data_IF_600211242114
#
_entry.id   IF_600211242114
#
_cell.length_a   1.000
_cell.length_b   1.000
_cell.length_c   1.000
_cell.angle_alpha   90.00
_cell.angle_beta   90.00
_cell.angle_gamma   90.00
#
_symmetry.space_group_name_H-M   'P 1'
#
loop_
_entity.id
_entity.type
_entity.pdbx_description
1 polymer ?
#
# COMPACT_ATOMS: atom_id res chain seq x y z
N UNK A 1 -14.86 -56.36 -42.10
CA UNK A 1 -14.11 -54.91 -41.88
C UNK A 1 -14.28 -54.39 -40.87
N UNK A 2 -15.30 -54.40 -40.26
CA UNK A 2 -15.31 -53.76 -39.12
C UNK A 2 -14.85 -53.97 -37.73
N UNK A 3 -14.46 -55.12 -37.48
CA UNK A 3 -13.85 -55.47 -36.29
C UNK A 3 -12.69 -54.46 -36.14
N UNK A 4 -11.70 -54.87 -37.50
CA UNK A 4 -10.41 -54.16 -37.31
C UNK A 4 -10.31 -52.67 -36.76
N UNK A 5 -11.62 -51.68 -37.17
CA UNK A 5 -11.61 -50.66 -37.06
C UNK A 5 -12.20 -50.28 -35.39
N UNK A 6 -12.50 -51.22 -34.72
CA UNK A 6 -13.13 -51.20 -33.63
C UNK A 6 -11.96 -51.01 -32.62
N UNK A 7 -10.76 -52.23 -33.11
CA UNK A 7 -9.68 -52.19 -32.21
C UNK A 7 -8.76 -51.41 -32.67
N UNK A 8 -8.78 -50.67 -33.57
CA UNK A 8 -7.83 -49.58 -33.45
C UNK A 8 -8.38 -48.11 -32.68
N UNK A 9 -9.68 -47.74 -32.83
CA UNK A 9 -10.37 -46.92 -31.99
C UNK A 9 -9.89 -47.29 -30.60
N UNK A 10 -10.45 -48.36 -30.15
CA UNK A 10 -10.20 -48.58 -28.68
C UNK A 10 -8.18 -48.78 -28.21
N UNK A 11 -7.36 -49.10 -28.84
CA UNK A 11 -5.91 -48.49 -28.63
C UNK A 11 -5.68 -47.16 -28.41
N UNK A 12 -6.15 -46.16 -29.42
CA UNK A 12 -5.78 -44.45 -29.78
C UNK A 12 -6.24 -44.11 -28.69
N UNK A 13 -7.39 -44.71 -27.98
CA UNK A 13 -8.64 -43.70 -26.60
C UNK A 13 -7.98 -43.95 -25.22
N UNK A 14 -7.05 -44.74 -24.94
CA UNK A 14 -6.96 -45.59 -23.42
C UNK A 14 -5.43 -44.78 -23.15
N UNK A 15 -4.65 -44.51 -23.80
CA UNK A 15 -3.26 -43.56 -23.51
C UNK A 15 -3.33 -42.26 -23.56
N UNK A 16 -4.52 -41.39 -24.12
CA UNK A 16 -4.48 -40.00 -24.52
C UNK A 16 -5.12 -39.39 -23.26
N UNK A 17 -5.64 -39.55 -22.01
CA UNK A 17 -5.82 -38.59 -20.80
C UNK A 17 -4.81 -38.41 -19.75
N UNK A 18 -3.32 -39.80 -20.11
CA UNK A 18 -2.67 -39.21 -19.61
C UNK A 18 -1.67 -38.24 -19.99
N UNK A 19 -1.11 -38.48 -21.01
CA UNK A 19 -0.34 -37.21 -22.41
C UNK A 19 -1.14 -36.10 -21.96
N UNK A 20 -2.37 -36.46 -22.09
CA UNK A 20 -3.05 -34.78 -22.21
C UNK A 20 -2.90 -34.23 -20.86
N UNK A 21 -2.72 -34.34 -20.02
CA UNK A 21 -2.51 -34.07 -18.50
C UNK A 21 -0.99 -34.07 -18.31
N UNK A 22 -0.25 -34.58 -18.98
CA UNK A 22 1.45 -34.40 -19.01
C UNK A 22 1.73 -32.88 -19.24
N UNK A 23 0.97 -32.71 -20.87
CA UNK A 23 1.11 -31.48 -21.45
C UNK A 23 0.44 -30.20 -20.52
N UNK A 24 -0.35 -30.77 -19.88
CA UNK A 24 -1.45 -29.01 -18.83
C UNK A 24 -0.64 -29.22 -17.96
N UNK A 25 -0.04 -29.96 -16.95
CA UNK A 25 0.91 -29.89 -15.98
C UNK A 25 2.06 -28.92 -16.71
N UNK A 26 2.89 -29.33 -17.39
CA UNK A 26 4.26 -28.42 -18.09
C UNK A 26 3.99 -27.33 -18.53
N UNK A 27 2.75 -26.92 -19.56
CA UNK A 27 2.39 -25.65 -19.97
C UNK A 27 1.73 -24.56 -18.30
N UNK A 28 1.26 -25.06 -17.86
CA UNK A 28 0.68 -24.53 -16.18
C UNK A 28 2.06 -24.57 -15.52
N UNK A 29 2.81 -24.96 -15.26
CA UNK A 29 4.62 -24.93 -15.18
C UNK A 29 5.70 -23.86 -15.12
N UNK A 30 5.11 -23.96 -16.83
CA UNK A 30 5.98 -22.79 -17.49
C UNK A 30 5.70 -21.34 -16.63
N UNK A 31 4.13 -21.60 -17.16
CA UNK A 31 3.48 -20.39 -16.44
C UNK A 31 3.53 -20.09 -15.52
N UNK A 32 3.63 -20.58 -14.43
CA UNK A 32 3.95 -19.88 -12.57
C UNK A 32 5.20 -19.63 -12.55
N UNK A 33 6.10 -20.45 -13.61
CA UNK A 33 7.58 -19.65 -13.38
C UNK A 33 7.83 -18.45 -14.38
N UNK A 34 7.12 -18.33 -15.31
CA UNK A 34 7.16 -17.05 -15.98
C UNK A 34 6.59 -15.95 -14.93
N UNK A 35 5.39 -16.13 -14.20
CA UNK A 35 4.85 -15.13 -13.30
C UNK A 35 5.71 -15.20 -12.29
N UNK A 36 6.35 -16.07 -11.91
CA UNK A 36 7.95 -15.44 -10.85
C UNK A 36 9.17 -15.07 -11.10
N UNK A 37 9.14 -14.99 -12.30
CA UNK A 37 10.25 -14.54 -13.03
C UNK A 37 9.71 -12.88 -13.07
N UNK A 38 8.42 -12.64 -13.65
CA UNK A 38 7.64 -11.13 -13.58
C UNK A 38 7.32 -10.64 -12.65
N UNK A 39 7.06 -11.30 -11.79
CA UNK A 39 7.31 -10.49 -9.92
C UNK A 39 8.22 -9.90 -9.87
N UNK A 40 9.25 -10.90 -9.56
CA UNK A 40 10.99 -10.36 -9.24
C UNK A 40 11.20 -9.07 -10.21
N UNK A 41 10.85 -9.10 -11.50
CA UNK A 41 11.29 -7.55 -12.15
C UNK A 41 10.94 -7.05 -12.10
N UNK A 42 9.45 -6.81 -11.56
CA UNK A 42 8.40 -5.95 -11.48
C UNK A 42 8.88 -4.59 -10.93
N UNK A 43 9.64 -4.86 -9.67
CA UNK A 43 10.03 -3.57 -8.78
C UNK A 43 11.34 -2.87 -9.44
N UNK A 44 12.28 -3.71 -10.35
CA UNK A 44 13.01 -2.82 -10.87
C UNK A 44 12.80 -2.22 -11.78
N UNK A 45 11.49 -2.97 -12.68
CA UNK A 45 10.95 -1.81 -13.72
C UNK A 45 10.64 -0.54 -13.14
N UNK A 46 9.49 -0.64 -12.23
CA UNK A 46 9.35 0.65 -11.60
C UNK A 46 10.20 1.83 -11.02
N UNK A 47 11.38 0.82 -10.52
CA UNK A 47 12.73 1.91 -9.94
C UNK A 47 13.33 2.38 -11.53
N UNK A 48 13.27 1.89 -12.72
CA UNK A 48 13.77 2.40 -13.76
C UNK A 48 12.71 3.49 -14.38
N UNK A 49 11.52 3.34 -13.74
CA UNK A 49 10.79 4.12 -14.57
C UNK A 49 10.84 5.16 -13.76
N UNK A 50 11.08 5.00 -12.63
CA UNK A 50 10.93 6.67 -11.71
C UNK A 50 12.10 7.22 -11.51
N UNK A 51 12.85 6.47 -11.95
CA UNK A 51 14.91 7.17 -12.30
C UNK A 51 14.79 7.92 -13.48
N UNK A 52 14.01 7.48 -14.55
CA UNK A 52 14.47 8.24 -15.68
C UNK A 52 13.15 9.22 -15.70
N UNK A 53 12.61 9.93 -14.68
CA UNK A 53 11.04 10.65 -14.59
C UNK A 53 12.31 11.70 -13.75
N UNK A 54 12.42 11.23 -12.52
CA UNK A 54 12.71 12.56 -11.06
C UNK A 54 14.52 12.05 -11.18
N UNK A 55 15.21 11.47 -11.91
CA UNK A 55 16.60 11.34 -11.74
C UNK A 55 17.15 12.57 -12.49
N UNK A 56 17.75 13.21 -11.34
CA UNK A 56 18.35 14.77 -12.35
C UNK A 56 19.78 14.14 -12.60
N UNK A 57 19.52 14.31 -14.14
CA UNK A 57 21.17 14.12 -14.87
C UNK A 57 22.90 14.48 -14.04
N UNK A 58 22.61 14.55 -12.76
CA UNK A 58 24.12 14.90 -12.13
C UNK A 58 25.12 13.52 -11.79
N UNK A 59 25.56 13.09 -12.64
CA UNK A 59 26.74 11.74 -12.13
C UNK A 59 27.45 12.40 -10.88
N UNK A 60 26.88 11.65 -10.09
CA UNK A 60 28.07 12.48 -8.58
C UNK A 60 29.10 11.20 -9.39
N UNK A 61 30.59 11.66 -8.81
CA UNK A 61 31.85 11.41 -9.11
C UNK A 61 31.81 9.67 -7.86
N UNK A 62 32.22 8.57 -8.97
CA UNK A 62 32.47 7.34 -8.39
C UNK A 62 33.55 6.54 -7.87
N UNK A 63 34.13 7.50 -6.78
CA UNK A 63 35.30 7.26 -6.52
C UNK A 63 35.20 7.30 -5.02
N UNK A 64 35.40 5.73 -4.26
CA UNK A 64 36.87 5.50 -3.08
C UNK A 64 35.85 5.62 -2.09
N UNK A 65 35.43 4.61 -1.66
CA UNK A 65 35.38 3.68 0.56
C UNK A 65 35.59 4.93 1.33
N UNK A 66 36.43 6.17 1.33
CA UNK A 66 36.62 7.08 2.21
C UNK A 66 35.42 8.03 1.99
N UNK A 67 34.92 8.41 0.48
CA UNK A 67 33.86 9.05 0.45
C UNK A 67 32.60 8.42 0.63
N UNK A 68 32.27 7.01 1.14
CA UNK A 68 31.02 6.74 1.80
C UNK A 68 30.41 7.26 2.75
N UNK A 69 31.23 7.61 4.11
CA UNK A 69 30.34 8.26 5.20
C UNK A 69 30.08 9.55 4.38
N UNK A 70 30.55 10.36 4.44
CA UNK A 70 30.74 11.54 3.69
C UNK A 70 29.53 11.56 2.48
N UNK A 71 29.22 10.76 1.59
CA UNK A 71 28.30 10.39 1.14
C UNK A 71 27.05 10.30 1.59
N UNK A 72 27.38 9.45 2.26
CA UNK A 72 26.06 9.11 3.15
C UNK A 72 25.20 10.06 4.21
N UNK A 73 26.31 11.20 4.76
CA UNK A 73 25.53 12.64 5.57
C UNK A 73 25.10 12.94 4.49
N UNK A 74 25.62 13.48 3.43
CA UNK A 74 24.65 14.41 2.40
C UNK A 74 23.82 13.62 1.49
N UNK A 75 23.85 12.46 1.89
CA UNK A 75 22.37 11.37 1.11
C UNK A 75 21.46 11.94 2.33
N UNK A 76 21.46 11.86 3.83
CA UNK A 76 20.63 12.22 4.48
C UNK A 76 20.13 13.63 4.49
N UNK A 77 21.63 14.38 4.56
CA UNK A 77 20.80 16.04 4.23
C UNK A 77 19.52 16.40 3.26
N UNK A 78 20.26 15.59 2.36
CA UNK A 78 19.14 15.57 0.96
C UNK A 78 18.08 15.19 0.82
N UNK A 79 17.88 13.77 1.65
CA UNK A 79 16.11 13.74 2.20
C UNK A 79 15.81 14.17 2.71
N UNK A 80 16.25 15.09 4.35
CA UNK A 80 15.77 15.87 5.41
C UNK A 80 15.82 17.03 4.67
N UNK A 81 16.30 17.68 3.70
CA UNK A 81 15.89 18.69 2.55
C UNK A 81 14.36 18.70 2.02
N UNK A 82 14.73 17.17 1.27
CA UNK A 82 13.42 17.17 0.70
C UNK A 82 12.15 17.20 1.28
N UNK A 83 12.32 16.23 2.30
CA UNK A 83 11.23 16.48 3.86
C UNK A 83 10.43 17.63 4.17
N UNK A 84 11.56 18.56 4.15
CA UNK A 84 11.63 19.44 4.52
C UNK A 84 10.62 20.84 3.65
N UNK A 85 11.49 20.82 2.21
CA UNK A 85 10.55 20.97 1.06
C UNK A 85 9.07 20.88 0.64
N UNK A 86 8.78 19.44 1.02
CA UNK A 86 7.52 18.88 0.86
C UNK A 86 6.72 19.40 1.88
N UNK A 87 6.96 19.48 3.61
CA UNK A 87 6.18 20.04 4.20
C UNK A 87 5.98 21.30 4.51
N UNK A 88 7.05 22.46 3.80
CA UNK A 88 6.65 23.78 3.47
C UNK A 88 5.51 23.82 2.48
N UNK A 89 5.47 22.86 1.38
CA UNK A 89 4.93 23.11 0.23
C UNK A 89 3.27 22.79 0.76
N UNK A 90 3.71 21.90 1.55
CA UNK A 90 2.23 21.16 2.21
C UNK A 90 1.29 22.44 2.89
N UNK A 91 1.96 22.98 3.69
CA UNK A 91 2.08 24.20 4.92
C UNK A 91 1.27 25.17 3.91
N UNK A 92 1.48 25.45 3.02
CA UNK A 92 1.19 26.60 1.95
C UNK A 92 -0.49 26.27 1.79
N UNK A 93 -0.95 25.27 1.78
CA UNK A 93 -2.31 24.78 1.85
C UNK A 93 -2.86 25.12 3.07
N UNK A 94 -4.29 25.40 2.48
CA UNK A 94 -5.97 25.34 3.92
C UNK A 94 -6.09 24.30 4.44
N UNK A 95 -5.60 23.50 3.93
CA UNK A 95 -6.14 21.65 4.16
C UNK A 95 -5.61 21.15 4.78
N UNK A 96 -5.70 20.37 6.04
CA UNK A 96 -5.62 19.05 6.47
C UNK A 96 -4.79 18.07 5.79
N UNK A 97 -2.84 18.61 6.32
CA UNK A 97 -2.13 17.70 5.73
C UNK A 97 -1.46 16.87 6.59
N UNK A 98 -1.24 15.33 6.53
CA UNK A 98 -0.44 14.44 6.83
C UNK A 98 1.10 14.36 6.88
N UNK A 99 1.66 14.18 8.33
CA UNK A 99 2.84 14.17 7.85
C UNK A 99 3.67 13.05 8.45
N UNK A 100 4.16 12.12 7.49
CA UNK A 100 4.49 10.67 8.25
C UNK A 100 6.01 10.67 8.49
N UNK A 101 6.51 10.19 9.92
CA UNK A 101 7.67 10.43 10.18
C UNK A 101 8.18 9.37 10.51
N UNK A 102 9.20 8.15 9.89
CA UNK A 102 9.13 6.88 10.35
C UNK A 102 10.55 6.89 11.14
N UNK A 103 11.43 7.95 10.92
CA UNK A 103 12.35 7.78 11.94
C UNK A 103 12.36 8.38 13.42
N UNK A 104 11.54 8.88 13.14
CA UNK A 104 10.63 9.42 14.58
C UNK A 104 9.55 8.30 15.39
N UNK A 105 8.81 8.16 14.30
CA UNK A 105 8.07 6.82 14.73
C UNK A 105 6.70 7.58 14.83
N UNK A 106 6.43 8.86 14.50
CA UNK A 106 5.37 9.61 14.47
C UNK A 106 4.47 9.74 13.16
N UNK A 107 3.23 10.12 13.23
CA UNK A 107 2.44 10.64 12.54
C UNK A 107 1.47 11.72 13.16
N UNK A 108 1.13 13.01 12.08
CA UNK A 108 1.26 13.82 12.63
C UNK A 108 -0.17 14.38 11.63
N UNK A 109 -1.06 15.23 12.23
CA UNK A 109 -1.73 15.68 11.40
C UNK A 109 -1.19 17.37 11.53
N UNK A 110 -1.37 18.30 10.46
CA UNK A 110 -1.01 19.59 10.35
C UNK A 110 -1.93 20.59 9.66
N UNK A 111 -2.31 21.86 9.78
CA UNK A 111 -2.69 22.67 8.89
C UNK A 111 -1.83 24.10 9.21
N UNK A 112 -1.61 24.35 7.79
CA UNK A 112 -0.24 25.84 7.62
C UNK A 112 0.34 25.86 8.72
N UNK A 113 1.06 24.36 8.71
CA UNK A 113 2.29 24.33 9.49
C UNK A 113 2.34 23.49 10.69
N UNK A 114 1.20 24.37 11.44
CA UNK A 114 0.63 23.89 13.04
C UNK A 114 0.24 22.73 12.95
N UNK A 115 0.62 22.10 13.87
CA UNK A 115 0.32 20.55 14.43
C UNK A 115 -1.11 20.03 15.17
N UNK A 116 -2.10 19.94 14.77
CA UNK A 116 -3.34 19.66 15.22
C UNK A 116 -3.20 18.19 16.09
N UNK A 117 -2.83 16.99 15.19
CA UNK A 117 -2.91 16.14 15.94
C UNK A 117 -1.35 15.71 16.02
N UNK A 118 -0.78 14.73 17.05
CA UNK A 118 -0.30 13.79 16.69
C UNK A 118 -0.32 12.86 17.44
N UNK A 119 0.30 11.29 17.08
CA UNK A 119 0.14 9.66 17.15
C UNK A 119 1.57 9.40 16.84
N UNK A 120 1.66 8.26 17.82
CA UNK A 120 2.99 7.32 18.04
C UNK A 120 3.09 6.27 17.20
N UNK A 121 3.81 5.36 16.21
CA UNK A 121 3.48 4.63 15.58
C UNK A 121 4.07 3.25 16.47
N UNK A 122 3.26 2.37 16.72
CA UNK A 122 4.12 1.21 17.40
C UNK A 122 4.82 0.18 16.68
N UNK A 123 4.76 0.28 15.12
CA UNK A 123 5.99 -0.36 14.39
C UNK A 123 5.33 -0.46 13.02
N UNK A 124 6.33 -0.72 12.00
CA UNK A 124 6.39 0.18 10.72
C UNK A 124 6.66 -1.26 9.60
N UNK A 125 6.58 -0.87 8.15
CA UNK A 125 6.92 -1.87 7.19
C UNK A 125 7.38 -1.07 6.42
N UNK A 126 8.51 -0.51 6.32
CA UNK A 126 8.62 0.06 4.44
C UNK A 126 9.22 -0.96 3.55
N UNK A 127 9.11 -1.34 2.25
CA UNK A 127 9.24 -1.72 0.89
C UNK A 127 10.76 -1.47 0.89
N UNK A 128 11.20 -2.63 0.30
CA UNK A 128 12.52 -2.16 -0.21
C UNK A 128 12.90 -2.02 -1.35
N UNK A 129 11.96 -1.16 -2.24
CA UNK A 129 11.63 -0.50 -3.18
C UNK A 129 11.82 1.01 -2.63
N UNK A 130 11.91 1.43 -1.56
CA UNK A 130 12.17 3.38 -1.30
C UNK A 130 13.93 3.21 -0.76
N UNK A 131 13.99 1.85 -0.41
CA UNK A 131 15.79 1.72 0.10
C UNK A 131 16.92 1.52 -1.46
N UNK A 132 15.96 1.19 -2.41
CA UNK A 132 16.68 0.91 -3.95
C UNK A 132 16.63 1.92 -4.44
N UNK A 133 15.87 3.27 -4.26
CA UNK A 133 16.07 4.32 -4.75
C UNK A 133 16.79 5.06 -4.66
N UNK A 134 18.06 5.84 -6.04
CA UNK A 134 19.03 6.45 -5.80
C UNK A 134 18.16 8.26 -5.30
N UNK A 135 19.41 8.70 -4.50
CA UNK A 135 19.17 9.61 -3.07
C UNK A 135 18.12 11.40 -4.10
N UNK A 136 18.47 11.61 -5.66
CA UNK A 136 18.11 12.53 -6.68
C UNK A 136 16.96 12.23 -6.69
N UNK A 137 16.29 10.52 -7.32
CA UNK A 137 15.28 10.02 -7.65
C UNK A 137 14.36 10.38 -5.97
N UNK A 138 14.77 9.81 -5.43
CA UNK A 138 14.06 10.24 -4.03
C UNK A 138 13.68 11.65 -3.40
N UNK A 139 15.13 12.40 -3.56
CA UNK A 139 14.82 14.06 -3.25
C UNK A 139 13.44 14.59 -4.19
N UNK A 140 13.86 14.22 -5.61
CA UNK A 140 12.35 14.56 -6.52
C UNK A 140 11.08 14.04 -6.32
N UNK A 141 11.02 12.67 -5.58
CA UNK A 141 9.79 12.13 -5.56
C UNK A 141 9.05 12.96 -4.24
N UNK A 142 10.13 12.80 -3.31
CA UNK A 142 9.41 13.63 -1.62
C UNK A 142 9.65 15.11 -1.37
N UNK A 143 10.61 15.95 -2.27
CA UNK A 143 10.47 16.91 -2.40
C UNK A 143 8.87 18.10 -2.33
N UNK A 144 7.81 17.32 -2.83
CA UNK A 144 6.54 17.67 -2.80
C UNK A 144 5.50 16.58 -2.12
N UNK A 145 4.88 17.32 -1.44
CA UNK A 145 4.25 16.65 -1.09
C UNK A 145 2.92 15.51 -1.74
N UNK A 146 2.76 14.29 -1.70
CA UNK A 146 1.76 13.14 -1.89
C UNK A 146 -0.06 13.47 -1.92
N UNK A 147 -0.22 12.97 -3.03
CA UNK A 147 -1.60 13.66 -2.70
C UNK A 147 -2.13 12.43 -2.92
N UNK A 148 -3.32 12.36 -1.94
CA UNK A 148 -4.13 10.62 -2.07
C UNK A 148 -5.24 10.90 -3.13
N UNK A 149 -5.40 10.12 -3.84
CA UNK A 149 -6.00 10.01 -4.76
C UNK A 149 -7.07 8.71 -4.41
N UNK A 150 -7.26 7.78 -3.91
CA UNK A 150 -8.22 7.17 -3.40
C UNK A 150 -8.04 6.31 -1.81
N UNK A 151 -9.02 6.54 -0.77
CA UNK A 151 -8.62 6.17 0.32
C UNK A 151 -9.64 4.96 0.34
N UNK A 152 -9.57 3.76 1.13
CA UNK A 152 -10.35 2.78 1.76
C UNK A 152 -9.97 2.18 2.71
N UNK A 153 -11.64 2.01 3.29
CA UNK A 153 -11.46 1.82 5.63
C UNK A 153 -11.97 0.97 5.62
N UNK A 154 -12.07 0.08 6.74
CA UNK A 154 -13.00 -0.57 7.31
C UNK A 154 -14.09 0.21 8.15
N UNK A 155 -14.07 1.56 8.27
CA UNK A 155 -14.74 2.63 8.64
C UNK A 155 -15.49 3.21 7.90
N UNK A 156 -16.38 4.10 7.69
CA UNK A 156 -17.03 5.01 7.26
C UNK A 156 -16.19 6.37 7.65
N UNK A 157 -15.79 7.24 6.53
CA UNK A 157 -14.94 8.05 7.23
C UNK A 157 -15.87 9.27 7.64
N UNK A 158 -17.47 9.30 7.44
CA UNK A 158 -18.07 10.63 7.48
C UNK A 158 -19.20 9.73 7.99
N UNK A 159 -19.46 9.27 9.46
CA UNK A 159 -20.21 8.81 9.26
C UNK A 159 -21.68 9.17 9.44
N UNK A 160 -23.06 8.97 8.35
CA UNK A 160 -24.19 9.77 8.83
C UNK A 160 -25.11 8.60 9.80
N UNK A 161 -25.59 9.65 10.54
CA UNK A 161 -26.89 9.65 11.58
C UNK A 161 -28.02 9.62 11.40
N UNK A 162 -28.80 9.01 11.18
CA UNK A 162 -30.17 8.84 10.82
C UNK A 162 -30.94 9.31 11.90
N UNK A 163 -30.89 10.45 12.42
CA UNK A 163 -31.96 10.40 13.62
C UNK A 163 -33.80 10.71 13.03
N UNK A 164 -34.49 10.00 13.58
CA UNK A 164 -35.91 9.73 14.02
C UNK A 164 -36.00 11.09 15.02
N UNK A 165 -36.72 11.99 14.30
CA UNK A 165 -36.96 13.60 15.01
C UNK A 165 -38.26 12.55 16.43
N UNK A 166 -37.69 13.43 17.72
CA UNK A 166 -38.76 12.92 18.84
C UNK A 166 -39.85 13.40 18.55
N UNK A 167 -41.23 12.09 18.99
CA UNK A 167 -42.74 13.15 18.48
C UNK A 167 -42.97 14.31 19.53
N UNK A 168 -42.61 13.96 21.07
CA UNK A 168 -43.02 14.75 21.98
C UNK A 168 -41.65 14.92 22.46
N UNK A 169 -41.92 16.01 23.45
CA UNK A 169 -40.77 16.88 24.77
C UNK A 169 -40.49 15.43 25.77
N UNK A 170 -41.55 14.82 26.19
CA UNK A 170 -41.11 13.72 27.40
C UNK A 170 -40.15 12.40 26.50
N UNK A 171 -40.73 12.46 25.18
CA UNK A 171 -39.88 11.45 24.18
C UNK A 171 -38.20 11.97 24.36
N UNK A 172 -38.54 13.23 24.15
CA UNK A 172 -36.89 13.75 23.99
C UNK A 172 -36.00 13.95 25.47
N UNK A 173 -36.88 13.80 26.59
CA UNK A 173 -36.05 13.57 27.73
C UNK A 173 -35.67 12.40 28.18
N UNK A 174 -36.01 11.31 27.22
CA UNK A 174 -35.38 9.86 27.35
C UNK A 174 -34.68 9.50 26.14
N UNK A 175 -34.48 10.15 25.34
CA UNK A 175 -33.43 9.64 24.20
C UNK A 175 -32.21 9.63 25.12
N UNK A 176 -31.68 8.66 25.49
CA UNK A 176 -30.57 8.30 25.77
C UNK A 176 -29.85 7.86 24.97
N UNK A 177 -28.62 8.16 23.89
CA UNK A 177 -28.15 7.42 23.24
C UNK A 177 -27.06 6.77 23.91
N UNK A 178 -27.20 5.62 23.97
CA UNK A 178 -25.90 4.38 24.38
C UNK A 178 -25.34 3.87 23.46
N UNK A 179 -23.81 4.33 22.61
CA UNK A 179 -23.55 3.70 21.88
C UNK A 179 -22.70 2.13 22.22
N UNK A 180 -23.55 1.26 21.52
CA UNK A 180 -23.02 -0.01 21.67
C UNK A 180 -21.53 -0.33 21.19
N UNK A 181 -20.71 -0.51 22.36
CA UNK A 181 -19.08 -0.46 22.50
C UNK A 181 -18.93 -1.88 22.33
N UNK A 182 -19.84 -3.11 22.14
CA UNK A 182 -19.30 -4.53 22.45
C UNK A 182 -18.78 -4.97 21.27
N UNK A 183 -18.74 -4.78 19.93
CA UNK A 183 -18.45 -5.37 19.12
C UNK A 183 -17.51 -3.97 18.01
N UNK A 184 -15.87 -3.91 18.66
CA UNK A 184 -15.30 -2.87 18.38
C UNK A 184 -14.81 -3.54 16.90
N UNK A 185 -14.98 -3.53 15.41
CA UNK A 185 -14.48 -4.21 14.63
C UNK A 185 -12.81 -3.59 14.21
N UNK A 186 -11.51 -3.88 14.26
CA UNK A 186 -10.77 -3.70 13.95
C UNK A 186 -10.19 -2.25 12.40
N UNK A 187 -9.84 -1.44 12.85
CA UNK A 187 -9.70 -0.49 12.14
C UNK A 187 -8.50 -0.62 10.80
N UNK A 188 -8.90 -0.66 9.61
CA UNK A 188 -7.48 -0.92 8.71
C UNK A 188 -8.36 0.22 7.73
N UNK A 189 -7.45 0.91 7.28
CA UNK A 189 -7.28 1.79 6.23
C UNK A 189 -5.94 1.72 5.06
N UNK A 190 -6.36 2.17 4.18
CA UNK A 190 -5.10 2.05 2.75
C UNK A 190 -5.44 3.20 2.23
N UNK A 191 -4.24 4.20 2.08
CA UNK A 191 -4.44 5.32 0.92
C UNK A 191 -3.61 4.84 -0.47
N UNK A 192 -4.03 5.56 -1.14
CA UNK A 192 -3.65 5.75 -2.18
C UNK A 192 -3.15 6.63 -2.66
N UNK A 193 -1.71 6.88 -2.83
CA UNK A 193 -1.18 8.66 -2.95
C UNK A 193 -0.39 8.13 -4.46
N UNK A 194 -0.44 9.75 -4.61
CA UNK A 194 0.57 9.94 -6.16
C UNK A 194 1.86 8.93 -6.27
N UNK A 195 2.01 8.64 -7.47
CA UNK A 195 3.11 7.68 -7.96
C UNK A 195 2.84 6.34 -7.77
N UNK A 196 1.67 5.75 -7.37
CA UNK A 196 1.49 4.63 -6.97
C UNK A 196 1.83 4.24 -5.94
N UNK A 197 2.12 4.94 -4.77
CA UNK A 197 2.68 4.50 -3.48
C UNK A 197 1.52 4.37 -2.76
N UNK A 198 1.59 3.12 -1.68
CA UNK A 198 0.38 2.96 -0.82
C UNK A 198 1.08 2.67 0.67
N UNK A 199 0.07 3.80 0.97
CA UNK A 199 0.16 3.60 2.48
C UNK A 199 -0.77 3.20 3.31
N UNK A 200 -0.93 2.51 4.19
CA UNK A 200 -1.36 0.95 5.19
C UNK A 200 -1.43 1.65 6.36
N UNK A 201 -2.34 1.74 6.79
CA UNK A 201 -2.51 2.15 8.87
C UNK A 201 -3.55 1.07 9.39
N UNK A 202 -2.56 -0.03 10.38
CA UNK A 202 -2.94 -1.14 10.68
C UNK A 202 -3.67 -0.46 12.17
N UNK A 203 -4.59 -1.41 12.68
CA UNK A 203 -4.20 -1.27 14.26
C UNK A 203 -3.39 -2.11 14.80
N UNK A 204 -3.04 -1.47 15.58
CA UNK A 204 -2.89 -2.16 16.84
C UNK A 204 -3.13 -3.80 17.27
N UNK A 205 -3.43 -4.88 17.02
CA UNK A 205 -3.90 -5.85 17.61
C UNK A 205 -3.31 -6.14 18.89
N UNK A 206 -3.54 -6.10 20.45
CA UNK A 206 -3.22 -6.96 21.42
C UNK A 206 -3.50 -8.98 21.09
N UNK A 207 -3.25 -9.19 21.35
CA UNK A 207 -2.68 -10.50 21.26
C UNK A 207 -3.38 -11.15 20.91
N UNK A 208 -4.51 -11.42 20.34
CA UNK A 208 -5.08 -13.06 20.36
C UNK A 208 -5.15 -13.87 18.57
N UNK A 209 -5.16 -15.35 18.80
CA UNK A 209 -3.84 -15.74 17.48
C UNK A 209 -5.57 -15.94 16.25
N UNK A 210 -6.97 -15.90 16.79
CA UNK A 210 -7.89 -15.37 15.34
C UNK A 210 -7.89 -13.90 15.17
N UNK A 211 -7.44 -13.27 15.77
CA UNK A 211 -7.50 -11.66 14.70
C UNK A 211 -5.80 -11.76 14.64
N UNK A 212 -4.50 -12.57 14.42
CA UNK A 212 -3.66 -12.65 13.59
C UNK A 212 -4.32 -13.15 12.58
N UNK A 213 -4.91 -14.57 12.28
CA UNK A 213 -5.62 -15.15 11.28
C UNK A 213 -6.40 -13.86 10.19
N UNK A 214 -7.29 -13.15 11.08
CA UNK A 214 -7.98 -12.56 10.12
C UNK A 214 -6.90 -10.87 9.32
N UNK A 215 -5.62 -10.70 10.21
CA UNK A 215 -4.46 -9.98 9.45
C UNK A 215 -4.07 -10.70 8.67
N UNK A 216 -3.83 -11.99 8.45
CA UNK A 216 -3.26 -12.66 7.79
C UNK A 216 -4.46 -13.29 6.25
N UNK A 217 -5.60 -13.29 6.38
CA UNK A 217 -6.62 -13.63 5.50
C UNK A 217 -7.04 -11.94 5.05
N UNK A 218 -6.97 -11.25 5.32
CA UNK A 218 -7.19 -9.60 4.99
C UNK A 218 -5.54 -9.09 3.48
N UNK A 219 -4.47 -9.81 4.62
CA UNK A 219 -3.31 -9.84 3.63
C UNK A 219 -3.55 -10.56 1.93
N UNK A 220 -3.77 -11.90 2.43
CA UNK A 220 -3.96 -12.58 1.18
C UNK A 220 -5.03 -12.57 0.68
N UNK A 221 -6.02 -12.15 0.94
CA UNK A 221 -7.11 -11.61 -0.48
C UNK A 221 -6.65 -10.17 -1.46
N UNK A 222 -5.97 -9.61 -0.48
CA UNK A 222 -5.65 -7.99 -1.13
C UNK A 222 -4.23 -8.41 -2.14
N UNK A 223 -3.65 -9.64 -1.74
CA UNK A 223 -2.83 -10.12 -2.78
C UNK A 223 -3.35 -10.95 -3.62
N UNK A 224 -4.44 -11.84 -3.43
CA UNK A 224 -4.85 -12.80 -4.66
C UNK A 224 -5.77 -11.77 -5.49
N UNK A 225 -6.06 -10.91 -4.87
CA UNK A 225 -6.82 -9.42 -5.88
C UNK A 225 -5.80 -8.88 -6.71
N UNK A 226 -4.94 -8.23 -6.21
CA UNK A 226 -3.67 -8.09 -6.69
C UNK A 226 -3.15 -8.88 -8.11
N UNK A 227 -3.15 -10.21 -7.41
CA UNK A 227 -2.36 -10.94 -8.33
C UNK A 227 -3.30 -11.17 -9.76
N UNK A 228 -4.82 -11.73 -9.34
CA UNK A 228 -5.56 -11.77 -9.93
C UNK A 228 -5.21 -10.74 -11.66
N UNK A 229 -5.60 -9.07 -11.04
CA UNK A 229 -4.67 -8.66 -11.52
C UNK A 229 -3.88 -8.67 -12.79
N UNK A 230 -2.80 -9.20 -11.51
CA UNK A 230 -1.66 -9.21 -13.06
C UNK A 230 -1.31 -10.02 -13.30
N UNK A 231 -1.94 -11.26 -13.30
CA UNK A 231 -2.00 -12.53 -14.41
C UNK A 231 -2.80 -11.99 -15.35
N UNK A 232 -4.08 -11.38 -15.47
CA UNK A 232 -4.47 -10.90 -16.59
C UNK A 232 -3.41 -10.07 -17.31
N UNK A 233 -3.08 -9.20 -16.43
CA UNK A 233 -2.00 -7.91 -17.79
C UNK A 233 -0.90 -9.08 -18.17
N UNK A 234 -0.44 -10.07 -17.27
CA UNK A 234 0.34 -11.07 -18.04
C UNK A 234 -0.22 -11.85 -19.05
N UNK A 235 -1.27 -12.43 -19.19
CA UNK A 235 -1.98 -12.96 -20.27
C UNK A 235 -2.12 -11.74 -21.42
N UNK A 236 -2.04 -10.75 -21.19
CA UNK A 236 -1.87 -9.97 -22.22
C UNK A 236 -0.56 -9.28 -22.33
N UNK A 237 0.48 -9.77 -21.86
CA UNK A 237 2.41 -9.51 -22.44
C UNK A 237 2.81 -8.34 -21.41
N UNK A 238 2.04 -7.47 -20.60
CA UNK A 238 2.27 -6.62 -19.62
C UNK A 238 2.88 -6.68 -18.63
N UNK A 239 4.02 -6.49 -18.29
CA UNK A 239 4.76 -6.36 -16.83
C UNK A 239 4.25 -5.62 -15.87
N UNK A 240 3.26 -6.95 -14.74
CA UNK A 240 2.19 -6.62 -13.89
C UNK A 240 2.99 -5.12 -12.99
N UNK A 241 1.61 -4.78 -12.84
CA UNK A 241 1.86 -3.25 -11.81
C UNK A 241 2.35 -3.01 -10.77
N UNK A 242 3.51 -2.94 -10.11
CA UNK A 242 4.56 -2.77 -8.71
C UNK A 242 3.39 -1.67 -8.05
N UNK A 243 3.18 -1.35 -7.31
CA UNK A 243 2.59 -0.74 -6.26
C UNK A 243 3.56 -0.98 -4.78
N UNK A 244 4.94 0.22 -4.75
CA UNK A 244 5.63 0.27 -3.61
C UNK A 244 4.41 0.58 -2.74
N UNK A 245 4.32 -0.31 -1.02
CA UNK A 245 3.85 0.18 0.04
C UNK A 245 4.73 0.73 1.26
N UNK A 246 3.73 1.55 2.37
CA UNK A 246 4.53 1.09 3.28
C UNK A 246 3.13 1.49 4.81
N UNK A 247 3.54 0.30 5.26
CA UNK A 247 2.55 -0.18 6.60
C UNK A 247 3.02 0.81 7.56
N UNK A 248 2.15 1.17 8.72
CA UNK A 248 2.76 1.37 9.81
C UNK A 248 1.34 1.00 10.83
N UNK A 249 1.35 0.72 11.83
CA UNK A 249 0.53 -0.10 13.52
C UNK A 249 0.46 1.46 14.19
N UNK A 250 -0.65 1.75 14.31
CA UNK A 250 -1.23 2.74 15.54
C UNK A 250 -2.07 1.89 16.23
N UNK A 251 -2.48 2.83 17.59
CA UNK A 251 -3.76 2.83 18.24
C UNK A 251 -5.19 3.03 17.53
N UNK A 252 -5.86 1.93 16.96
CA UNK A 252 -7.13 2.70 16.97
C UNK A 252 -8.24 3.91 16.58
N UNK A 253 -7.68 4.23 17.53
CA UNK A 253 -8.79 5.70 17.81
C UNK A 253 -7.93 6.43 17.18
N UNK A 254 -6.32 6.68 16.94
CA UNK A 254 -5.76 7.34 16.53
C UNK A 254 -5.98 7.54 15.08
N UNK A 255 -6.00 5.96 14.61
CA UNK A 255 -6.43 5.97 13.00
C UNK A 255 -7.65 6.19 12.93
N UNK A 256 -8.49 6.32 13.35
CA UNK A 256 -10.01 6.73 13.33
C UNK A 256 -9.84 8.25 13.22
N UNK A 257 -9.56 9.09 14.00
CA UNK A 257 -9.37 10.52 14.47
C UNK A 257 -8.68 10.46 12.97
N UNK A 258 -7.61 9.95 13.02
CA UNK A 258 -6.36 10.58 11.25
C UNK A 258 -7.25 10.52 10.24
N UNK A 259 -8.26 9.31 9.87
CA UNK A 259 -8.71 9.54 8.86
C UNK A 259 -10.52 10.31 8.57
N UNK A 260 -10.68 10.51 9.71
CA UNK A 260 -11.99 11.51 9.56
C UNK A 260 -11.39 12.63 9.60
N UNK A 261 -10.16 13.18 9.76
CA UNK A 261 -9.87 14.61 9.67
C UNK A 261 -9.27 14.64 8.35
N UNK A 262 -8.91 13.72 7.65
CA UNK A 262 -8.11 13.74 6.61
C UNK A 262 -9.04 14.12 5.01
N UNK A 263 -8.83 15.32 4.54
CA UNK A 263 -9.70 15.43 3.50
C UNK A 263 -9.74 14.19 2.27
N UNK A 264 -10.71 14.64 1.38
CA UNK A 264 -10.45 13.53 0.13
C UNK A 264 -9.39 13.66 -0.74
N UNK A 265 -8.69 14.54 -0.93
CA UNK A 265 -6.83 14.86 -1.67
C UNK A 265 -6.23 15.30 -1.15
N UNK A 266 -5.77 14.80 0.42
CA UNK A 266 -5.40 15.26 1.86
C UNK A 266 -3.64 15.06 0.71
N UNK A 267 -3.04 16.08 1.06
CA UNK A 267 -1.42 15.93 1.07
C UNK A 267 -0.45 15.09 2.34
N UNK A 268 0.22 14.66 1.82
CA UNK A 268 0.94 13.49 2.82
C UNK A 268 2.74 13.93 2.41
N UNK A 269 3.05 14.18 3.64
CA UNK A 269 4.30 14.03 3.02
C UNK A 269 5.04 13.13 4.69
N UNK A 270 6.18 12.48 3.51
CA UNK A 270 7.08 11.19 4.20
C UNK A 270 8.13 11.57 4.24
N UNK A 271 8.67 11.26 5.75
CA UNK A 271 10.47 10.69 5.81
C UNK A 271 10.58 9.59 6.32
N UNK A 272 11.19 8.63 5.18
CA UNK A 272 11.53 7.08 5.50
C UNK A 272 13.31 7.25 6.07
#
# INVERSE_FOLDING_TARGET
MTALNDLLDCVCKRDRPHLAKRISIIIISLFLAGYLIACLMAPGHTIRQLNRTYGLHNELPRDGHAVAREYLEIASLARQKAYLESRLAMADSDSIGMVLNLRDSLVELEINGIRIHSATISGYKVDRFFFSLKDETYAGLFSQPLRVEHDRGTIVKEPVFAHKAPRDTIEAANFIFIPDTLHRVPVHITLNLTHGIRLSLYEDVKSSFRKKIRKITHYLGNMARQSGQNIFAMMHSRVPAYEPGISITLAGKNITSIYRALPDRARVTILI
#
